data_IF_753539822879
#
_entry.id   IF_753539822879
#
_cell.length_a   1.000
_cell.length_b   1.000
_cell.length_c   1.000
_cell.angle_alpha   90.00
_cell.angle_beta   90.00
_cell.angle_gamma   90.00
#
_symmetry.space_group_name_H-M   'P 1'
#
loop_
_entity.id
_entity.type
_entity.pdbx_description
1 polymer ?
#
# COMPACT_ATOMS: atom_id res chain seq x y z
N UNK A 1 51.60 -19.36 -45.91
CA UNK A 1 50.11 -19.79 -45.59
C UNK A 1 49.88 -20.38 -44.22
N UNK A 2 51.31 -20.29 -43.47
CA UNK A 2 51.39 -21.50 -42.38
C UNK A 2 50.28 -21.05 -41.13
N UNK A 3 50.45 -19.19 -41.28
CA UNK A 3 49.97 -18.64 -40.58
C UNK A 3 47.90 -18.33 -40.36
N UNK A 4 47.76 -18.52 -41.33
CA UNK A 4 46.35 -18.82 -41.99
C UNK A 4 45.57 -20.02 -41.57
N UNK A 5 46.81 -21.13 -41.72
CA UNK A 5 46.77 -22.34 -41.01
C UNK A 5 46.09 -22.59 -39.66
N UNK A 6 47.03 -21.90 -38.70
CA UNK A 6 46.79 -21.47 -37.46
C UNK A 6 46.01 -20.39 -37.05
N UNK A 7 45.92 -19.24 -37.54
CA UNK A 7 44.59 -18.30 -37.20
C UNK A 7 43.76 -18.68 -37.40
N UNK A 8 42.89 -19.38 -38.33
CA UNK A 8 41.18 -19.91 -38.40
C UNK A 8 41.07 -20.94 -37.38
N UNK A 9 41.64 -21.94 -37.35
CA UNK A 9 41.01 -22.68 -35.65
C UNK A 9 41.11 -21.88 -34.60
N UNK A 10 42.13 -21.25 -34.57
CA UNK A 10 42.29 -20.42 -33.13
C UNK A 10 41.06 -19.40 -32.61
N UNK A 11 40.65 -18.50 -34.18
CA UNK A 11 39.60 -17.96 -34.06
C UNK A 11 38.02 -18.42 -33.61
N UNK A 12 38.02 -19.56 -34.20
CA UNK A 12 36.48 -20.76 -34.33
C UNK A 12 36.59 -20.98 -32.56
N UNK A 13 37.74 -21.33 -32.08
CA UNK A 13 37.80 -21.73 -30.66
C UNK A 13 37.33 -20.80 -29.76
N UNK A 14 37.96 -18.88 -30.08
CA UNK A 14 37.68 -18.14 -29.54
C UNK A 14 36.20 -17.65 -29.51
N UNK A 15 35.55 -17.61 -30.81
CA UNK A 15 34.29 -17.60 -30.76
C UNK A 15 33.31 -18.13 -30.04
N UNK A 16 33.61 -19.41 -30.39
CA UNK A 16 33.10 -20.74 -29.59
C UNK A 16 32.93 -20.66 -27.90
N UNK A 17 34.19 -19.71 -27.38
CA UNK A 17 34.25 -19.64 -25.83
C UNK A 17 33.40 -18.82 -26.00
N UNK A 18 33.05 -17.30 -26.52
CA UNK A 18 32.62 -16.17 -26.05
C UNK A 18 31.42 -16.87 -26.33
N UNK A 19 30.85 -17.45 -27.18
CA UNK A 19 29.18 -17.66 -27.33
C UNK A 19 28.69 -18.84 -26.27
N UNK A 20 29.50 -19.58 -25.79
CA UNK A 20 28.93 -20.54 -24.66
C UNK A 20 29.38 -20.04 -23.60
N UNK A 21 30.03 -18.83 -23.19
CA UNK A 21 30.14 -18.13 -22.16
C UNK A 21 28.95 -17.66 -22.19
N UNK A 22 28.43 -16.94 -23.06
CA UNK A 22 26.73 -16.13 -23.31
C UNK A 22 25.91 -16.46 -22.85
N UNK A 23 25.92 -18.15 -24.01
CA UNK A 23 25.17 -19.18 -23.31
C UNK A 23 24.31 -19.63 -22.61
N UNK A 24 25.68 -20.42 -21.53
CA UNK A 24 25.87 -20.06 -20.02
C UNK A 24 25.24 -19.05 -18.77
N UNK A 25 25.59 -17.58 -19.30
CA UNK A 25 25.08 -17.30 -18.79
C UNK A 25 23.44 -16.71 -18.48
N UNK A 26 22.66 -17.13 -19.84
CA UNK A 26 21.50 -16.83 -19.98
C UNK A 26 21.16 -17.88 -19.19
N UNK A 27 21.38 -19.28 -19.15
CA UNK A 27 21.30 -20.17 -18.39
C UNK A 27 21.09 -20.19 -16.86
N UNK A 28 21.79 -19.47 -15.81
CA UNK A 28 21.13 -18.99 -14.81
C UNK A 28 19.98 -18.68 -14.33
N UNK A 29 18.95 -18.98 -15.17
CA UNK A 29 17.80 -18.78 -14.81
C UNK A 29 16.80 -19.69 -13.54
N UNK A 30 16.86 -19.31 -12.78
CA UNK A 30 16.35 -19.66 -11.51
C UNK A 30 14.93 -20.60 -12.14
N UNK A 31 14.78 -21.60 -12.30
CA UNK A 31 13.26 -22.36 -12.23
C UNK A 31 13.14 -22.49 -11.51
N UNK A 32 11.85 -21.30 -11.32
CA UNK A 32 11.15 -20.47 -10.18
C UNK A 32 10.08 -21.56 -11.20
N UNK A 33 9.28 -22.89 -10.50
CA UNK A 33 8.26 -23.63 -11.36
C UNK A 33 7.25 -22.94 -11.10
N UNK A 34 6.96 -21.95 -12.55
CA UNK A 34 5.58 -21.17 -12.91
C UNK A 34 4.67 -22.32 -12.34
N UNK A 35 4.16 -23.46 -11.21
CA UNK A 35 2.86 -23.76 -10.82
C UNK A 35 1.96 -23.33 -11.31
N UNK A 36 1.62 -23.18 -12.67
CA UNK A 36 0.80 -22.91 -13.44
C UNK A 36 -0.56 -23.53 -12.85
N UNK A 37 -1.42 -22.71 -11.59
CA UNK A 37 -2.26 -22.87 -11.35
C UNK A 37 -3.27 -22.88 -12.09
N UNK A 38 -4.07 -24.12 -12.56
CA UNK A 38 -5.23 -23.67 -13.63
C UNK A 38 -6.34 -22.48 -13.10
N UNK A 39 -6.51 -21.99 -14.17
CA UNK A 39 -7.44 -20.58 -13.97
C UNK A 39 -8.37 -21.02 -12.88
N UNK A 40 -9.36 -20.48 -12.41
CA UNK A 40 -9.68 -20.89 -10.27
C UNK A 40 -11.31 -20.86 -11.22
N UNK A 41 -11.55 -21.71 -11.90
CA UNK A 41 -13.08 -21.79 -12.44
C UNK A 41 -14.21 -21.60 -10.91
N UNK A 42 -14.79 -20.13 -10.93
CA UNK A 42 -15.39 -19.85 -9.79
C UNK A 42 -16.54 -20.26 -10.33
N UNK A 43 -17.17 -21.87 -10.46
CA UNK A 43 -18.46 -22.62 -10.12
C UNK A 43 -19.57 -21.77 -9.52
N UNK A 44 -19.92 -20.87 -9.95
CA UNK A 44 -20.56 -19.39 -9.01
C UNK A 44 -22.37 -20.52 -9.00
N UNK A 45 -22.59 -21.39 -7.93
CA UNK A 45 -23.60 -21.94 -7.85
C UNK A 45 -24.64 -21.12 -7.25
N UNK A 46 -24.93 -20.40 -7.87
CA UNK A 46 -25.87 -19.51 -7.83
C UNK A 46 -26.96 -20.40 -6.38
N UNK A 47 -26.54 -19.90 -5.17
CA UNK A 47 -27.75 -20.35 -3.90
C UNK A 47 -28.61 -19.09 -3.73
N UNK A 48 -29.64 -19.68 -4.80
CA UNK A 48 -30.63 -18.22 -4.30
C UNK A 48 -31.48 -18.46 -2.93
N UNK A 49 -30.42 -17.94 -2.18
CA UNK A 49 -30.67 -17.36 -0.40
C UNK A 49 -31.64 -16.38 -0.40
N UNK A 50 -33.44 -17.62 -0.36
CA UNK A 50 -34.29 -16.71 0.42
C UNK A 50 -34.75 -15.77 1.34
N UNK A 51 -34.29 -15.10 1.16
CA UNK A 51 -34.38 -13.77 1.89
C UNK A 51 -35.90 -13.73 2.52
N UNK A 52 -36.51 -14.13 3.82
CA UNK A 52 -37.61 -13.81 4.05
C UNK A 52 -37.33 -12.46 5.00
N UNK A 53 -38.22 -11.72 3.94
CA UNK A 53 -37.86 -10.24 4.35
C UNK A 53 -39.15 -9.54 5.23
N UNK A 54 -38.70 -10.05 6.65
CA UNK A 54 -39.60 -9.33 7.72
C UNK A 54 -39.26 -7.78 7.44
N UNK A 55 -40.49 -7.45 6.76
CA UNK A 55 -41.47 -5.80 7.16
C UNK A 55 -40.83 -5.42 8.02
N UNK A 56 -40.16 -4.90 8.88
CA UNK A 56 -40.28 -3.98 10.17
C UNK A 56 -41.54 -2.93 10.09
N UNK A 57 -42.29 -3.29 10.61
CA UNK A 57 -42.95 -2.30 10.78
C UNK A 57 -42.64 -1.48 11.98
N UNK A 58 -42.65 0.15 11.15
CA UNK A 58 -41.84 1.25 11.57
C UNK A 58 -42.99 1.91 12.07
N UNK A 59 -43.73 2.08 13.56
CA UNK A 59 -44.63 3.02 13.54
C UNK A 59 -43.73 4.27 13.43
N UNK A 60 -44.93 5.62 12.89
CA UNK A 60 -44.46 7.03 12.48
C UNK A 60 -43.77 7.47 13.90
N UNK A 61 -43.13 7.72 14.30
CA UNK A 61 -42.52 8.86 15.30
C UNK A 61 -43.96 10.14 15.09
N UNK A 62 -44.52 10.13 16.35
CA UNK A 62 -45.07 11.24 16.33
C UNK A 62 -44.38 12.76 15.73
N UNK A 63 -45.41 13.66 14.93
CA UNK A 63 -45.15 14.41 13.95
C UNK A 63 -44.38 15.71 15.37
N UNK A 64 -43.32 15.98 15.16
CA UNK A 64 -42.87 16.85 16.10
C UNK A 64 -43.54 18.32 15.62
N UNK A 65 -44.05 19.09 17.13
CA UNK A 65 -44.87 20.26 16.77
C UNK A 65 -44.21 21.20 16.07
N UNK A 66 -44.93 21.75 15.75
CA UNK A 66 -44.28 22.99 14.18
C UNK A 66 -43.32 23.96 15.14
N UNK A 67 -41.93 23.99 14.87
CA UNK A 67 -41.37 25.37 15.46
C UNK A 67 -41.73 26.41 14.51
N UNK A 68 -42.55 27.30 15.07
CA UNK A 68 -43.07 28.69 14.66
C UNK A 68 -41.73 29.20 13.57
N UNK A 69 -41.99 29.52 12.34
CA UNK A 69 -40.28 29.63 11.94
C UNK A 69 -40.22 31.26 12.40
N UNK A 70 -38.41 31.89 12.17
CA UNK A 70 -38.07 32.85 12.50
C UNK A 70 -38.15 33.84 11.81
N UNK A 71 -38.62 34.87 12.07
CA UNK A 71 -38.99 35.47 10.73
C UNK A 71 -37.03 36.39 9.78
N UNK A 72 -37.88 36.40 8.59
CA UNK A 72 -36.49 36.60 7.41
C UNK A 72 -35.55 37.24 7.40
N UNK A 73 -34.64 37.31 7.93
CA UNK A 73 -33.75 38.29 7.86
C UNK A 73 -33.42 38.63 6.39
N UNK A 74 -33.48 39.92 6.37
CA UNK A 74 -33.01 40.36 4.54
C UNK A 74 -31.82 40.59 4.35
N UNK A 75 -31.64 39.38 3.44
CA UNK A 75 -30.33 39.52 2.58
C UNK A 75 -29.43 41.19 2.48
N UNK A 76 -29.03 41.43 2.93
CA UNK A 76 -27.99 43.02 2.79
C UNK A 76 -26.89 42.34 1.92
N UNK A 77 -28.02 42.96 0.56
CA UNK A 77 -26.57 43.30 -0.65
C UNK A 77 -25.32 43.74 -0.52
N UNK A 78 -24.34 43.24 -0.73
CA UNK A 78 -22.93 43.27 -0.83
C UNK A 78 -22.14 42.59 -2.41
N UNK A 79 -21.98 44.29 -3.30
CA UNK A 79 -21.70 43.74 -4.54
C UNK A 79 -20.47 42.99 -4.08
N UNK A 80 -20.14 42.36 -5.72
CA UNK A 80 -19.31 41.83 -5.98
C UNK A 80 -18.40 42.84 -7.35
N UNK A 81 -17.33 43.16 -6.85
CA UNK A 81 -16.09 43.79 -8.14
C UNK A 81 -16.01 42.53 -8.87
N UNK A 82 -16.48 42.53 -10.22
CA UNK A 82 -16.26 42.02 -11.68
C UNK A 82 -14.51 42.11 -11.96
N UNK A 83 -14.15 41.15 -11.74
CA UNK A 83 -12.39 41.32 -12.27
C UNK A 83 -12.33 40.61 -13.45
N UNK A 84 -12.41 41.19 -14.69
CA UNK A 84 -11.88 40.55 -15.99
C UNK A 84 -11.23 39.40 -16.01
N UNK A 85 -12.21 38.48 -16.73
CA UNK A 85 -11.10 38.00 -17.55
C UNK A 85 -10.36 38.51 -18.63
N UNK A 86 -9.13 38.41 -18.71
CA UNK A 86 -8.76 37.55 -20.20
C UNK A 86 -7.55 36.91 -19.47
N UNK A 87 -7.48 35.91 -20.62
CA UNK A 87 -5.81 35.25 -21.49
C UNK A 87 -5.88 34.26 -20.60
N UNK A 88 -6.30 33.20 -20.69
CA UNK A 88 -5.23 31.91 -21.53
C UNK A 88 -4.13 31.21 -21.04
N UNK A 89 -4.63 30.24 -20.37
CA UNK A 89 -3.63 28.46 -20.16
C UNK A 89 -1.98 28.79 -20.13
N UNK A 90 -1.75 28.14 -17.99
CA UNK A 90 -0.74 27.43 -18.08
C UNK A 90 -0.96 27.59 -16.81
N UNK A 91 -0.89 25.74 -16.37
CA UNK A 91 -0.80 25.47 -15.32
C UNK A 91 0.05 25.57 -13.82
N UNK A 92 -0.15 27.10 -13.38
CA UNK A 92 1.04 26.75 -11.85
C UNK A 92 0.72 25.45 -10.90
N UNK A 93 1.73 25.39 -10.50
CA UNK A 93 1.57 23.94 -9.50
C UNK A 93 0.79 24.70 -7.96
N UNK A 94 0.16 23.34 -7.89
CA UNK A 94 -1.41 24.21 -6.76
C UNK A 94 -0.10 23.78 -5.58
N UNK A 95 -0.05 25.32 -4.54
CA UNK A 95 0.87 26.00 -3.58
C UNK A 95 -0.72 26.07 -2.55
N UNK A 96 -1.53 25.44 -1.70
CA UNK A 96 -2.81 25.80 -0.74
C UNK A 96 -1.83 26.23 0.49
N UNK A 97 -1.72 27.41 0.22
CA UNK A 97 -1.37 28.29 0.96
C UNK A 97 -2.43 28.41 2.40
N UNK A 98 -3.16 28.06 3.22
CA UNK A 98 -4.43 28.34 4.19
C UNK A 98 -3.81 28.65 4.85
N UNK A 99 -3.58 30.22 4.89
CA UNK A 99 -3.43 30.89 6.27
C UNK A 99 -4.41 31.60 6.60
N UNK A 100 -4.83 30.76 7.86
CA UNK A 100 -5.56 30.97 8.57
C UNK A 100 -5.06 31.19 10.02
N UNK A 101 -4.84 32.86 10.15
CA UNK A 101 -4.32 33.14 11.48
C UNK A 101 -3.80 32.78 12.18
N UNK A 102 -2.21 33.03 12.28
CA UNK A 102 -0.62 32.50 13.36
C UNK A 102 -0.87 31.04 13.91
N UNK A 103 -1.31 30.23 12.61
CA UNK A 103 -0.38 28.39 13.20
C UNK A 103 -0.32 28.36 11.18
N UNK A 104 1.05 28.38 11.14
CA UNK A 104 1.26 28.27 9.78
C UNK A 104 1.38 26.36 9.53
N UNK A 105 0.17 25.84 9.58
CA UNK A 105 0.51 24.37 8.98
C UNK A 105 1.48 24.07 8.27
N UNK A 106 2.23 24.12 8.26
CA UNK A 106 3.38 23.45 6.81
C UNK A 106 2.70 22.09 6.62
N UNK A 107 2.52 21.88 5.51
CA UNK A 107 1.71 20.33 5.25
C UNK A 107 3.43 19.56 4.77
N UNK A 108 3.57 18.45 5.59
CA UNK A 108 4.89 17.32 5.15
C UNK A 108 5.01 17.68 3.53
N UNK A 109 5.79 18.45 3.15
CA UNK A 109 6.60 18.24 1.40
C UNK A 109 6.82 16.70 1.91
N UNK A 110 6.10 16.20 0.77
CA UNK A 110 6.40 14.85 0.27
C UNK A 110 7.50 14.62 -0.70
N UNK A 111 8.98 15.38 -0.73
CA UNK A 111 9.38 15.17 -1.70
C UNK A 111 11.09 14.76 -0.96
N UNK A 112 10.46 14.83 0.67
CA UNK A 112 12.24 14.57 1.43
C UNK A 112 12.19 12.67 2.31
N UNK A 113 11.74 11.86 0.50
CA UNK A 113 11.84 10.18 1.04
C UNK A 113 12.79 9.95 -0.39
N UNK A 114 13.68 10.49 -0.75
CA UNK A 114 14.86 9.88 -1.57
C UNK A 114 14.85 8.21 -0.89
N UNK A 115 14.36 7.54 -1.36
CA UNK A 115 14.91 5.56 -1.38
C UNK A 115 13.96 4.70 -0.30
N UNK A 116 12.67 5.04 -0.44
CA UNK A 116 12.16 3.97 0.28
C UNK A 116 10.76 3.70 -0.99
N UNK A 117 10.55 3.27 -1.44
CA UNK A 117 9.21 2.94 -2.52
C UNK A 117 8.08 2.94 -1.18
N UNK A 118 7.21 3.85 -1.29
CA UNK A 118 6.41 3.94 0.05
C UNK A 118 5.28 2.72 -0.37
N UNK A 119 5.41 1.97 0.56
CA UNK A 119 4.39 1.05 0.60
C UNK A 119 3.05 1.02 0.23
N UNK A 120 2.25 1.59 -0.19
CA UNK A 120 0.82 1.60 -0.34
C UNK A 120 0.15 0.46 0.28
N UNK A 121 -0.26 0.37 1.32
CA UNK A 121 -1.40 -0.88 1.81
C UNK A 121 -2.37 -0.96 1.11
N UNK A 122 -3.16 -1.96 0.78
CA UNK A 122 -4.35 -2.21 0.24
C UNK A 122 -5.14 -2.48 2.15
N UNK A 123 -5.05 -3.13 2.60
CA UNK A 123 -5.94 -3.54 3.53
C UNK A 123 -5.00 -3.77 5.16
N UNK A 124 -4.95 -3.05 6.07
CA UNK A 124 -4.33 -3.39 7.28
C UNK A 124 -5.52 -3.68 8.23
N UNK A 125 -5.08 -4.60 9.28
CA UNK A 125 -5.85 -4.68 10.39
C UNK A 125 -4.85 -4.65 11.31
N UNK A 126 -5.78 -3.24 12.78
CA UNK A 126 -4.15 -2.99 13.54
C UNK A 126 -4.23 -4.40 14.18
N UNK A 127 -3.53 -4.22 14.86
CA UNK A 127 -2.50 -5.21 16.37
C UNK A 127 -3.62 -5.14 17.31
N UNK A 128 -4.32 -6.24 17.57
CA UNK A 128 -4.73 -6.62 18.86
C UNK A 128 -3.99 -6.53 19.98
N UNK A 129 -4.20 -5.67 21.52
CA UNK A 129 -3.56 -5.41 22.47
C UNK A 129 -3.55 -6.49 23.35
N UNK A 130 -2.13 -6.87 23.78
CA UNK A 130 -2.22 -8.17 24.55
C UNK A 130 -2.55 -8.30 25.86
N UNK A 131 -4.15 -8.91 26.50
CA UNK A 131 -4.19 -8.70 27.87
C UNK A 131 -3.54 -8.64 28.22
N UNK A 132 -2.16 -9.49 28.56
CA UNK A 132 -1.41 -9.19 29.81
C UNK A 132 -0.80 -7.83 30.20
N UNK A 133 -0.73 -7.03 28.98
CA UNK A 133 -0.04 -5.61 29.09
C UNK A 133 -0.94 -4.82 28.88
N UNK A 134 -2.35 -4.53 28.45
CA UNK A 134 -3.57 -3.85 29.02
C UNK A 134 -3.61 -3.93 30.36
N UNK A 135 -3.33 -4.79 31.08
CA UNK A 135 -3.48 -5.20 32.62
C UNK A 135 -2.36 -4.00 33.69
N UNK A 136 -1.09 -4.61 32.46
CA UNK A 136 0.10 -3.50 33.66
C UNK A 136 -0.12 -2.10 32.96
N UNK A 137 -0.53 -1.69 31.92
CA UNK A 137 -0.30 -0.63 31.51
C UNK A 137 1.17 -0.55 30.75
N UNK A 138 1.68 -1.22 30.27
CA UNK A 138 2.22 -1.24 29.55
C UNK A 138 2.42 -1.15 28.13
N UNK A 139 3.35 0.48 27.90
CA UNK A 139 3.22 0.65 25.92
C UNK A 139 4.35 0.23 25.48
N UNK A 140 4.29 0.44 24.10
CA UNK A 140 5.47 -0.02 23.67
C UNK A 140 5.69 -0.24 21.72
N UNK A 141 6.70 -0.28 21.92
CA UNK A 141 6.49 -0.41 20.28
C UNK A 141 7.57 -2.03 19.51
N UNK A 142 6.91 -2.35 17.70
CA UNK A 142 7.71 -3.47 17.55
C UNK A 142 7.77 -3.13 15.97
N UNK A 143 9.70 -2.96 15.85
CA UNK A 143 9.81 -2.93 14.52
C UNK A 143 9.92 -4.22 13.50
N UNK A 144 9.21 -4.74 12.57
CA UNK A 144 9.43 -5.76 11.92
C UNK A 144 9.80 -5.57 10.59
N UNK A 145 10.70 -6.41 9.99
CA UNK A 145 11.09 -7.12 8.76
C UNK A 145 10.39 -7.99 8.10
N UNK A 146 9.75 -8.00 6.83
CA UNK A 146 9.05 -8.79 5.97
C UNK A 146 9.42 -8.81 4.67
N UNK A 147 8.67 -9.83 3.83
CA UNK A 147 8.82 -10.05 2.37
C UNK A 147 7.13 -9.95 2.34
N UNK A 148 6.96 -8.86 0.49
CA UNK A 148 5.70 -9.17 0.23
C UNK A 148 6.04 -9.71 -0.97
N UNK A 149 5.01 -10.99 -1.33
CA UNK A 149 5.17 -11.65 -2.69
C UNK A 149 4.16 -10.89 -3.33
N UNK A 150 4.49 -11.40 -4.78
CA UNK A 150 3.74 -11.08 -5.89
C UNK A 150 2.49 -10.64 -6.17
N UNK A 151 1.72 -11.55 -4.98
CA UNK A 151 0.31 -11.38 -5.04
C UNK A 151 0.08 -10.31 -3.59
N UNK A 152 0.96 -9.88 -2.69
CA UNK A 152 0.56 -8.63 -2.33
C UNK A 152 0.37 -9.44 -0.61
N UNK A 153 1.00 -10.65 -0.58
CA UNK A 153 0.72 -10.87 0.95
C UNK A 153 2.02 -11.03 1.38
N UNK A 154 2.08 -10.76 2.72
CA UNK A 154 2.84 -10.57 3.55
C UNK A 154 3.27 -12.10 3.89
N UNK A 155 5.05 -12.37 4.03
CA UNK A 155 5.97 -13.51 4.42
C UNK A 155 7.01 -12.92 5.16
N UNK A 156 8.01 -14.05 5.52
CA UNK A 156 8.91 -13.86 6.05
C UNK A 156 9.20 -12.88 7.07
N UNK A 157 8.12 -12.95 7.74
CA UNK A 157 8.13 -12.04 9.22
C UNK A 157 9.23 -12.20 9.92
N UNK A 158 10.17 -11.27 10.40
CA UNK A 158 11.18 -10.97 11.30
C UNK A 158 11.04 -10.13 12.31
N UNK A 159 11.25 -10.29 13.73
CA UNK A 159 11.31 -9.05 14.74
C UNK A 159 12.38 -8.51 14.73
N UNK A 160 12.77 -7.21 14.43
CA UNK A 160 14.45 -6.50 14.57
C UNK A 160 14.31 -6.14 15.68
N UNK A 161 13.37 -4.91 16.29
CA UNK A 161 13.53 -4.60 17.55
C UNK A 161 12.35 -4.74 18.70
N UNK A 162 11.88 -4.85 19.70
CA UNK A 162 10.40 -4.63 20.23
C UNK A 162 11.16 -4.14 22.08
N UNK A 163 10.17 -3.47 22.07
CA UNK A 163 10.16 -2.65 23.55
C UNK A 163 8.53 -2.56 24.25
N UNK A 164 8.47 -3.15 25.07
CA UNK A 164 9.26 -4.07 25.76
C UNK A 164 9.41 -5.54 24.76
N UNK A 165 10.41 -6.47 25.21
CA UNK A 165 10.30 -7.25 24.43
C UNK A 165 9.84 -8.50 24.68
N UNK A 166 9.14 -9.15 23.83
CA UNK A 166 8.38 -10.17 23.52
C UNK A 166 6.81 -10.29 24.21
N UNK A 167 6.71 -9.09 24.08
CA UNK A 167 5.26 -8.78 25.04
C UNK A 167 4.33 -8.51 23.79
N UNK A 168 5.04 -7.99 22.95
CA UNK A 168 4.20 -7.31 21.49
C UNK A 168 4.16 -8.26 20.64
N UNK A 169 5.06 -8.67 20.70
CA UNK A 169 6.14 -9.32 19.57
C UNK A 169 4.57 -10.57 18.84
N UNK A 170 4.10 -11.43 19.48
CA UNK A 170 3.02 -12.06 18.71
C UNK A 170 2.09 -11.81 18.06
N UNK A 171 1.55 -10.56 18.73
CA UNK A 171 0.11 -9.93 18.31
C UNK A 171 0.78 -8.83 17.19
N UNK A 172 1.69 -8.32 17.42
CA UNK A 172 2.39 -7.77 15.56
C UNK A 172 2.23 -8.72 14.99
N UNK A 173 3.29 -9.96 15.09
CA UNK A 173 3.05 -10.80 13.85
C UNK A 173 2.08 -10.68 13.19
N UNK A 174 0.79 -11.57 14.43
CA UNK A 174 -0.56 -11.95 14.04
C UNK A 174 -1.29 -10.66 12.83
N UNK A 175 -1.26 -9.49 13.34
CA UNK A 175 -1.86 -8.41 12.75
C UNK A 175 -1.49 -8.53 11.25
N UNK A 176 0.13 -7.88 11.24
CA UNK A 176 0.76 -8.16 9.83
C UNK A 176 0.93 -9.07 8.58
N UNK A 177 0.48 -10.39 9.44
CA UNK A 177 0.14 -11.89 8.65
C UNK A 177 -1.13 -11.38 8.20
N UNK A 178 -1.96 -10.58 8.40
CA UNK A 178 -3.66 -10.24 7.62
C UNK A 178 -3.43 -8.93 7.12
N UNK A 179 -2.53 -8.66 6.74
CA UNK A 179 -2.11 -7.29 5.63
C UNK A 179 -2.38 -8.10 4.52
N UNK A 180 -2.63 -7.08 3.61
CA UNK A 180 -2.26 -6.78 2.04
C UNK A 180 -1.86 -5.73 1.63
N UNK A 181 -0.99 -5.76 0.58
CA UNK A 181 0.22 -4.83 -0.04
C UNK A 181 -0.40 -4.28 -1.41
N UNK A 182 -0.27 -3.71 -1.96
CA UNK A 182 -0.18 -3.63 -3.28
C UNK A 182 1.42 -4.52 -3.59
N UNK A 183 1.09 -4.91 -4.67
CA UNK A 183 2.39 -5.46 -5.45
C UNK A 183 2.98 -4.80 -6.11
N UNK A 184 4.38 -5.09 -6.23
CA UNK A 184 5.34 -4.44 -7.08
C UNK A 184 5.31 -4.62 -8.45
N UNK A 185 5.22 -4.15 -10.00
CA UNK A 185 5.13 -4.24 -10.80
C UNK A 185 6.56 -3.72 -11.12
N UNK A 186 7.35 -5.13 -12.08
CA UNK A 186 8.46 -4.24 -12.22
C UNK A 186 8.53 -5.10 -14.04
N UNK A 187 8.56 -4.10 -15.10
CA UNK A 187 8.37 -4.61 -16.31
C UNK A 187 7.23 -5.25 -17.18
N UNK A 188 6.18 -5.18 -15.92
CA UNK A 188 4.88 -5.91 -16.50
C UNK A 188 4.41 -7.30 -15.51
N UNK A 189 5.83 -7.73 -14.74
CA UNK A 189 5.89 -8.66 -14.00
C UNK A 189 5.36 -8.51 -12.23
N UNK A 190 4.63 -8.99 -11.74
CA UNK A 190 4.72 -9.13 -10.00
C UNK A 190 6.22 -9.65 -9.14
N UNK A 191 6.91 -8.59 -8.66
CA UNK A 191 8.07 -9.20 -8.46
C UNK A 191 7.82 -9.14 -6.33
N UNK A 192 8.50 -9.92 -5.62
CA UNK A 192 8.44 -10.12 -4.79
C UNK A 192 9.19 -8.83 -3.82
N UNK A 193 8.89 -7.71 -2.69
CA UNK A 193 9.65 -6.95 -2.93
C UNK A 193 10.31 -8.02 -0.66
N UNK A 194 11.52 -7.52 -0.83
CA UNK A 194 12.50 -8.42 0.35
C UNK A 194 12.68 -7.01 1.16
N UNK A 195 12.61 -7.41 2.67
CA UNK A 195 13.37 -6.44 3.39
C UNK A 195 12.78 -5.32 3.85
N UNK A 196 11.36 -5.24 3.89
CA UNK A 196 11.00 -4.26 4.17
C UNK A 196 10.28 -4.32 5.32
N UNK A 197 10.41 -2.81 6.41
CA UNK A 197 10.53 -2.26 7.31
C UNK A 197 9.17 -1.59 7.87
N UNK A 198 8.66 -2.04 8.80
CA UNK A 198 7.85 -1.05 9.75
C UNK A 198 7.82 -0.88 11.25
N UNK A 199 7.31 -0.01 11.85
CA UNK A 199 7.36 0.20 13.21
C UNK A 199 5.37 -0.23 13.57
N UNK A 200 5.43 -0.53 14.75
CA UNK A 200 3.95 -0.92 14.82
C UNK A 200 4.13 -0.25 16.69
N UNK A 201 3.16 0.77 16.89
CA UNK A 201 3.11 1.11 18.30
C UNK A 201 1.54 0.68 18.96
N UNK A 202 1.99 0.69 20.16
CA UNK A 202 0.98 -0.13 21.04
C UNK A 202 0.69 1.12 22.46
N UNK A 203 0.12 1.87 22.12
CA UNK A 203 -0.37 2.96 23.02
C UNK A 203 -2.04 2.68 24.05
N UNK A 204 -2.05 2.33 24.98
CA UNK A 204 -3.35 3.04 25.51
C UNK A 204 -4.16 4.10 25.41
N UNK A 205 -5.71 4.18 24.68
CA UNK A 205 -6.19 5.21 24.73
C UNK A 205 -7.20 5.36 26.06
#
# INVERSE_FOLDING_TARGET
MTRFLLAVPLSLMAAFSIFSFMAWLVNEDHYAVVETQPPLRFDMLMIEQESDTQRRKRAAPEPPTPLTPPPPQSLASAAAPSLNTSSALDLPEFDFDMSVGDLAITPPSFADLGGSQELVPLYRVPPQYPPAAQRQNLEGYVELSFTIDPEGKVRDIKVLNAEPRNVFDRDAIRALRRWKYQAKIVDGVAVAQTGQRIKLEFSLE
#
